data_IF_490733552818
#
_entry.id   IF_490733552818
#
_cell.length_a   1.000
_cell.length_b   1.000
_cell.length_c   1.000
_cell.angle_alpha   90.00
_cell.angle_beta   90.00
_cell.angle_gamma   90.00
#
_symmetry.space_group_name_H-M   'P 1'
#
loop_
_entity.id
_entity.type
_entity.pdbx_description
1 polymer ?
#
# COMPACT_ATOMS: atom_id res chain seq x y z
N UNK A 1 17.20 84.44 -27.25
CA UNK A 1 17.47 83.87 -25.62
C UNK A 1 15.45 83.65 -25.17
N UNK A 2 15.62 82.28 -25.52
CA UNK A 2 14.27 81.52 -25.60
C UNK A 2 13.12 81.92 -24.34
N UNK A 3 12.36 81.97 -25.21
CA UNK A 3 10.57 81.84 -24.22
C UNK A 3 10.64 80.65 -23.99
N UNK A 4 10.45 81.27 -22.38
CA UNK A 4 9.89 80.09 -21.11
C UNK A 4 8.13 79.44 -20.85
N UNK A 5 7.92 78.20 -20.27
CA UNK A 5 7.40 77.13 -20.49
C UNK A 5 5.76 77.10 -20.60
N UNK A 6 5.51 76.44 -21.51
CA UNK A 6 3.93 75.84 -21.67
C UNK A 6 4.07 74.22 -21.18
N UNK A 7 3.16 74.40 -19.80
CA UNK A 7 2.23 73.13 -19.54
C UNK A 7 2.20 71.88 -20.30
N UNK A 8 2.65 70.42 -19.23
CA UNK A 8 2.00 69.43 -19.20
C UNK A 8 1.77 68.83 -18.10
N UNK A 9 0.23 68.60 -18.31
CA UNK A 9 -0.68 67.79 -17.35
C UNK A 9 -0.19 66.00 -18.26
N UNK A 10 0.34 64.96 -17.01
CA UNK A 10 0.13 63.71 -17.54
C UNK A 10 -0.62 62.80 -16.17
N UNK A 11 -2.10 62.45 -16.90
CA UNK A 11 -2.55 61.56 -15.91
C UNK A 11 -2.00 59.91 -15.91
N UNK A 12 -1.58 59.56 -14.64
CA UNK A 12 -1.12 58.14 -14.92
C UNK A 12 -2.16 57.43 -14.32
N UNK A 13 -2.79 56.11 -15.35
CA UNK A 13 -3.44 55.44 -15.26
C UNK A 13 -2.83 53.62 -15.14
N UNK A 14 -3.01 53.40 -13.58
CA UNK A 14 -2.22 52.09 -13.55
C UNK A 14 -3.18 51.27 -13.93
N UNK A 15 -3.06 50.11 -14.89
CA UNK A 15 -3.48 49.15 -14.91
C UNK A 15 -3.32 47.43 -13.73
N UNK A 16 -4.11 47.42 -13.25
CA UNK A 16 -4.82 46.14 -12.01
C UNK A 16 -5.13 44.96 -12.33
N UNK A 17 -3.88 43.82 -12.94
CA UNK A 17 -3.55 42.71 -13.13
C UNK A 17 -4.63 42.02 -12.33
N UNK A 18 -5.43 40.98 -12.48
CA UNK A 18 -5.65 39.94 -11.63
C UNK A 18 -5.55 39.25 -12.67
N UNK A 19 -4.57 38.11 -11.14
CA UNK A 19 -4.25 36.78 -12.02
C UNK A 19 -5.25 35.72 -11.70
N UNK A 20 -6.00 34.90 -12.11
CA UNK A 20 -6.91 34.24 -12.06
C UNK A 20 -5.72 32.89 -11.84
N UNK A 21 -5.83 32.12 -10.12
CA UNK A 21 -5.44 31.13 -9.69
C UNK A 21 -6.17 30.08 -10.83
N UNK A 22 -5.55 29.16 -11.51
CA UNK A 22 -6.12 27.75 -11.88
C UNK A 22 -5.76 26.68 -10.64
N UNK A 23 -6.71 26.13 -9.45
CA UNK A 23 -6.89 25.01 -8.64
C UNK A 23 -6.33 24.00 -9.56
N UNK A 24 -4.77 23.83 -9.89
CA UNK A 24 -4.71 22.17 -10.39
C UNK A 24 -4.84 21.70 -8.98
N UNK A 25 -5.10 20.36 -8.83
CA UNK A 25 -5.14 19.21 -8.16
C UNK A 25 -4.05 18.56 -7.78
N UNK A 26 -3.43 19.00 -6.28
CA UNK A 26 -2.06 18.33 -5.90
C UNK A 26 -1.99 16.88 -6.02
N UNK A 27 -1.25 16.63 -7.05
CA UNK A 27 -0.47 15.22 -7.28
C UNK A 27 0.22 14.99 -6.56
N UNK A 28 -0.32 14.35 -5.50
CA UNK A 28 0.51 13.47 -4.41
C UNK A 28 1.62 12.28 -4.94
N UNK A 29 2.93 12.99 -5.22
CA UNK A 29 3.91 12.33 -5.58
C UNK A 29 4.25 10.88 -4.85
N UNK A 30 3.97 9.74 -5.42
CA UNK A 30 4.48 8.63 -4.43
C UNK A 30 5.76 8.73 -4.50
N UNK A 31 6.26 8.48 -3.29
CA UNK A 31 7.88 8.40 -3.29
C UNK A 31 8.30 7.29 -3.35
N UNK A 32 9.69 7.24 -3.70
CA UNK A 32 10.61 6.28 -3.48
C UNK A 32 10.43 6.03 -2.32
N UNK A 33 10.57 4.42 -1.60
CA UNK A 33 10.59 4.06 0.02
C UNK A 33 10.94 2.49 0.11
N UNK A 34 11.28 2.38 1.50
CA UNK A 34 11.01 1.31 1.56
C UNK A 34 10.31 0.18 2.80
N UNK A 35 9.74 -0.58 2.69
CA UNK A 35 8.73 -1.45 3.65
C UNK A 35 9.11 -2.04 4.09
N UNK A 36 9.68 -2.52 5.60
CA UNK A 36 9.73 -3.68 6.12
C UNK A 36 9.20 -4.07 7.53
N UNK A 37 8.82 -5.26 7.68
CA UNK A 37 7.58 -5.48 9.07
C UNK A 37 7.38 -6.94 8.82
N UNK A 38 6.87 -7.18 10.13
CA UNK A 38 6.77 -8.70 10.51
C UNK A 38 6.09 -8.65 11.96
N UNK A 39 4.71 -9.27 11.92
CA UNK A 39 3.65 -8.79 13.01
C UNK A 39 2.31 -10.62 12.88
N UNK A 40 2.04 -10.39 14.24
CA UNK A 40 0.81 -11.34 14.00
C UNK A 40 -0.55 -10.43 14.14
N UNK A 41 -1.35 -11.08 13.62
CA UNK A 41 -2.69 -10.29 14.20
C UNK A 41 -3.91 -11.43 14.23
N UNK A 42 -5.46 -11.13 14.99
CA UNK A 42 -6.20 -12.50 14.97
C UNK A 42 -7.33 -12.05 13.59
N UNK A 43 -7.64 -12.83 13.29
CA UNK A 43 -8.92 -12.61 12.46
C UNK A 43 -9.89 -12.47 13.47
N UNK A 44 -11.30 -11.94 13.06
CA UNK A 44 -12.92 -11.53 13.66
C UNK A 44 -12.97 -13.37 13.27
N UNK A 45 -13.94 -13.56 14.14
CA UNK A 45 -14.89 -15.39 14.13
C UNK A 45 -15.57 -14.95 12.94
N UNK A 46 -15.54 -15.98 12.40
CA UNK A 46 -16.63 -16.63 10.68
C UNK A 46 -15.51 -16.25 9.62
N UNK A 47 -14.11 -15.66 9.58
CA UNK A 47 -13.62 -15.65 8.34
C UNK A 47 -12.94 -16.73 7.74
N UNK A 48 -12.92 -16.76 6.46
CA UNK A 48 -12.57 -17.78 5.81
C UNK A 48 -11.69 -17.68 4.60
N UNK A 49 -10.80 -18.70 4.21
CA UNK A 49 -10.17 -18.39 2.74
C UNK A 49 -10.35 -19.98 2.32
N UNK A 50 -10.70 -20.16 1.02
CA UNK A 50 -10.81 -21.43 -0.01
C UNK A 50 -11.23 -22.28 1.15
N UNK A 51 -12.93 -22.34 1.58
CA UNK A 51 -13.40 -22.89 2.97
C UNK A 51 -12.63 -23.32 4.10
N UNK A 52 -11.27 -22.61 4.47
CA UNK A 52 -10.59 -23.26 5.71
C UNK A 52 -10.89 -21.80 6.42
N UNK A 53 -11.92 -21.72 7.85
CA UNK A 53 -11.85 -21.43 8.74
C UNK A 53 -10.31 -20.70 9.41
N UNK A 54 -10.17 -19.20 9.07
CA UNK A 54 -8.83 -18.48 9.64
C UNK A 54 -8.87 -18.10 10.68
N UNK A 55 -8.60 -18.10 11.59
CA UNK A 55 -8.37 -17.32 13.04
C UNK A 55 -7.25 -16.02 13.29
N UNK A 56 -6.23 -16.31 12.13
CA UNK A 56 -5.34 -14.95 12.20
C UNK A 56 -4.12 -15.26 11.27
N UNK A 57 -3.11 -14.40 11.40
CA UNK A 57 -2.23 -14.29 10.53
C UNK A 57 -1.09 -13.78 11.04
N UNK A 58 0.23 -14.78 10.35
CA UNK A 58 1.36 -13.88 10.96
C UNK A 58 2.08 -13.84 9.27
N UNK A 59 2.94 -12.75 9.17
CA UNK A 59 3.79 -11.99 8.27
C UNK A 59 4.82 -11.69 8.39
N UNK A 60 5.73 -11.45 7.41
CA UNK A 60 6.85 -10.94 7.30
C UNK A 60 6.97 -10.36 5.82
N UNK A 61 7.38 -9.50 5.73
CA UNK A 61 7.56 -8.58 4.57
C UNK A 61 9.44 -7.12 4.68
N UNK A 62 9.42 -7.19 3.28
CA UNK A 62 10.86 -6.04 2.75
C UNK A 62 10.36 -5.90 1.63
N UNK A 63 10.19 -5.04 1.34
CA UNK A 63 10.21 -4.24 -0.49
C UNK A 63 10.97 -2.92 -0.48
N UNK A 64 11.42 -2.69 -1.33
CA UNK A 64 12.43 -1.39 -1.49
C UNK A 64 12.14 -0.94 -3.27
N UNK A 65 11.45 0.32 -3.60
CA UNK A 65 11.35 1.02 -4.96
C UNK A 65 11.89 2.08 -4.94
N UNK A 66 12.83 2.75 -5.69
CA UNK A 66 13.32 3.87 -6.56
C UNK A 66 12.25 4.92 -7.07
N UNK A 67 11.40 4.15 -8.11
CA UNK A 67 9.58 4.60 -8.48
C UNK A 67 8.40 4.00 -7.81
N UNK A 68 7.23 4.33 -8.08
CA UNK A 68 6.10 4.53 -7.55
C UNK A 68 5.84 3.49 -8.40
N UNK A 69 5.28 2.09 -7.89
CA UNK A 69 4.42 1.26 -8.53
C UNK A 69 5.64 0.06 -9.07
N UNK A 70 6.92 0.60 -9.11
CA UNK A 70 7.91 -0.56 -9.30
C UNK A 70 9.05 -0.68 -8.11
N UNK A 71 9.00 -2.26 -7.99
CA UNK A 71 9.58 -2.71 -6.66
C UNK A 71 10.40 -3.67 -6.32
N UNK A 72 11.23 -4.33 -5.77
CA UNK A 72 11.74 -5.58 -5.26
C UNK A 72 11.79 -6.14 -3.99
N UNK A 73 11.26 -7.05 -3.51
CA UNK A 73 11.03 -7.18 -2.17
C UNK A 73 10.56 -8.66 -1.87
N UNK A 74 10.27 -9.50 -0.68
CA UNK A 74 9.47 -10.42 -0.12
C UNK A 74 8.54 -10.14 0.37
N UNK A 75 7.23 -11.21 0.22
CA UNK A 75 6.29 -10.96 1.43
C UNK A 75 5.66 -12.42 1.52
N UNK A 76 6.22 -12.61 3.01
CA UNK A 76 5.59 -14.34 3.79
C UNK A 76 4.33 -13.48 4.71
N UNK A 77 3.49 -14.72 4.23
CA UNK A 77 2.23 -15.39 5.47
C UNK A 77 2.07 -16.29 5.61
N UNK A 78 1.22 -16.35 6.97
CA UNK A 78 0.85 -17.88 7.46
C UNK A 78 -0.77 -17.36 7.82
N UNK A 79 -1.31 -17.78 7.64
CA UNK A 79 -2.79 -18.07 7.98
C UNK A 79 -2.58 -19.42 8.94
N UNK A 80 -3.26 -19.25 10.33
CA UNK A 80 -3.67 -20.04 10.72
C UNK A 80 -5.09 -20.85 10.68
N UNK A 81 -5.50 -21.78 10.56
CA UNK A 81 -7.25 -21.96 10.70
C UNK A 81 -7.37 -23.38 10.74
N UNK A 82 -8.84 -23.69 10.69
CA UNK A 82 -9.38 -24.75 10.34
C UNK A 82 -10.06 -25.49 9.28
N UNK A 83 -9.44 -26.84 8.88
CA UNK A 83 -10.20 -27.01 7.77
C UNK A 83 -11.61 -27.49 7.97
N UNK A 84 -12.23 -28.09 7.04
CA UNK A 84 -14.08 -28.28 7.25
C UNK A 84 -14.04 -29.27 7.82
N UNK A 85 -13.47 -30.27 8.12
CA UNK A 85 -13.26 -31.50 8.90
C UNK A 85 -12.89 -30.88 10.28
N UNK A 86 -12.25 -30.13 10.37
CA UNK A 86 -12.02 -29.50 12.18
C UNK A 86 -10.55 -29.73 12.02
N UNK A 87 -9.76 -30.32 11.31
CA UNK A 87 -8.12 -30.35 11.53
C UNK A 87 -7.45 -29.25 11.18
N UNK A 88 -6.78 -29.09 12.29
CA UNK A 88 -5.65 -27.93 12.13
C UNK A 88 -5.56 -27.80 10.74
N UNK A 89 -5.30 -26.78 10.41
CA UNK A 89 -4.22 -26.24 8.74
C UNK A 89 -3.89 -25.10 8.55
N UNK A 90 -2.62 -25.24 8.28
CA UNK A 90 -1.39 -24.36 7.97
C UNK A 90 -1.62 -23.84 6.78
N UNK A 91 -1.91 -22.43 6.08
CA UNK A 91 -1.75 -21.85 4.40
C UNK A 91 -0.39 -20.77 4.84
N UNK A 92 0.16 -21.35 3.92
CA UNK A 92 1.00 -20.89 3.66
C UNK A 92 1.72 -19.73 2.63
N UNK A 93 1.76 -18.55 2.32
CA UNK A 93 2.04 -18.09 0.91
C UNK A 93 3.60 -17.08 1.03
N UNK A 94 4.02 -17.62 0.04
CA UNK A 94 5.21 -17.03 -0.48
C UNK A 94 5.42 -16.35 -1.39
N UNK A 95 5.55 -15.03 -1.45
CA UNK A 95 5.12 -13.93 -2.71
C UNK A 95 6.55 -13.37 -2.68
N UNK A 96 7.31 -12.86 -4.30
CA UNK A 96 7.74 -12.05 -4.90
C UNK A 96 7.31 -10.94 -4.83
N UNK A 97 7.88 -9.58 -4.25
CA UNK A 97 7.06 -8.29 -4.59
C UNK A 97 7.28 -7.63 -6.06
N UNK A 98 6.47 -7.39 -6.77
CA UNK A 98 7.14 -6.84 -7.88
C UNK A 98 6.61 -5.39 -8.10
N UNK A 99 5.82 -4.81 -6.96
CA UNK A 99 5.49 -3.30 -7.04
C UNK A 99 5.56 -3.07 -5.88
N UNK A 100 5.74 -1.60 -5.05
CA UNK A 100 5.59 -0.78 -4.31
C UNK A 100 5.16 0.77 -4.47
N UNK A 101 4.32 0.70 -3.73
CA UNK A 101 3.43 2.45 -3.47
C UNK A 101 3.41 3.13 -2.13
N UNK A 102 3.41 3.76 -1.66
CA UNK A 102 3.76 4.74 -0.58
C UNK A 102 3.08 5.94 -0.52
N UNK A 103 2.42 5.91 0.12
CA UNK A 103 1.35 7.08 -0.05
C UNK A 103 1.00 7.31 1.75
N UNK A 104 1.21 8.56 2.41
CA UNK A 104 1.34 8.92 3.36
C UNK A 104 1.12 8.32 4.83
N UNK A 105 2.28 7.11 5.17
CA UNK A 105 2.69 6.08 6.11
C UNK A 105 1.81 4.75 5.65
N UNK A 106 0.85 4.81 4.53
CA UNK A 106 0.23 3.61 4.47
C UNK A 106 0.94 3.12 2.65
N UNK A 107 1.76 1.52 2.76
CA UNK A 107 2.42 1.18 1.54
C UNK A 107 1.51 -0.16 0.82
N UNK A 108 1.47 -0.49 -0.51
CA UNK A 108 0.94 -1.09 -1.04
C UNK A 108 1.34 -1.82 -1.32
N UNK A 109 1.86 -3.24 -1.14
CA UNK A 109 2.87 -4.14 -2.19
C UNK A 109 1.79 -4.93 -3.03
N UNK A 110 2.88 -5.06 -4.41
CA UNK A 110 1.83 -5.99 -5.34
C UNK A 110 2.49 -7.25 -5.68
N UNK A 111 2.52 -8.17 -6.68
CA UNK A 111 3.14 -8.93 -6.71
C UNK A 111 3.01 -10.48 -6.86
N UNK A 112 3.62 -11.37 -7.54
CA UNK A 112 3.37 -12.96 -7.47
C UNK A 112 4.39 -13.62 -6.41
N UNK A 113 3.15 -14.76 -5.80
CA UNK A 113 3.65 -16.08 -5.50
C UNK A 113 3.48 -17.42 -4.93
N UNK A 114 3.50 -18.49 -4.63
CA UNK A 114 3.21 -19.47 -4.44
C UNK A 114 2.57 -19.96 -3.12
N UNK A 115 1.07 -20.64 -3.12
CA UNK A 115 -0.12 -21.13 -2.69
C UNK A 115 -0.13 -22.00 -1.95
N UNK A 116 0.84 -22.70 -0.74
CA UNK A 116 0.19 -23.97 0.12
C UNK A 116 -0.60 -23.72 0.82
N UNK A 117 -2.00 -24.74 0.53
CA UNK A 117 -3.21 -24.63 1.23
C UNK A 117 -2.60 -25.54 2.53
N UNK A 118 -2.02 -26.41 2.98
CA UNK A 118 -1.27 -27.22 4.11
C UNK A 118 -2.43 -28.54 3.95
N UNK A 119 -2.56 -28.70 2.91
CA UNK A 119 -3.65 -29.99 2.90
C UNK A 119 -3.14 -31.30 1.83
N UNK A 120 -1.98 -31.24 1.53
CA UNK A 120 -1.10 -32.00 1.15
C UNK A 120 -1.01 -32.27 -0.34
N UNK A 121 -1.89 -30.80 -1.15
CA UNK A 121 -1.22 -30.50 -2.44
C UNK A 121 -0.46 -29.60 -2.53
N UNK A 122 0.03 -29.42 -4.22
CA UNK A 122 1.18 -28.87 -5.05
C UNK A 122 0.75 -27.32 -4.67
N UNK A 123 1.77 -26.80 -4.32
CA UNK A 123 1.51 -25.44 -4.00
C UNK A 123 1.20 -24.95 -5.40
N UNK A 124 0.13 -23.85 -5.22
CA UNK A 124 -0.29 -23.27 -6.29
C UNK A 124 0.43 -22.00 -6.73
N UNK A 125 1.66 -21.78 -7.63
CA UNK A 125 2.39 -20.63 -8.48
C UNK A 125 1.29 -19.47 -9.11
N UNK A 126 2.21 -19.05 -9.62
CA UNK A 126 1.69 -17.57 -9.92
C UNK A 126 0.22 -16.90 -9.19
N UNK A 127 0.23 -17.26 -8.17
CA UNK A 127 -0.94 -16.28 -7.18
C UNK A 127 -0.85 -15.20 -7.25
N UNK A 128 -1.57 -14.03 -7.83
CA UNK A 128 -1.22 -12.58 -7.25
C UNK A 128 -1.95 -12.47 -5.85
N UNK A 129 -0.96 -11.36 -5.28
CA UNK A 129 -1.49 -10.97 -4.30
C UNK A 129 -1.41 -9.70 -4.34
N UNK A 130 -2.03 -9.08 -2.89
CA UNK A 130 -1.74 -7.15 -3.16
C UNK A 130 -1.91 -6.91 -1.25
N UNK A 131 -0.53 -6.35 -0.80
CA UNK A 131 -0.89 -6.29 1.14
C UNK A 131 -0.80 -4.98 0.67
N UNK A 132 -1.66 -4.06 2.32
CA UNK A 132 -1.81 -2.71 2.17
C UNK A 132 -1.32 -2.83 3.60
N UNK A 133 -0.40 -1.67 3.76
CA UNK A 133 0.18 -1.91 5.07
C UNK A 133 0.07 -0.67 5.74
N UNK A 134 -0.29 -0.25 6.62
CA UNK A 134 0.14 0.55 7.78
C UNK A 134 1.38 -0.11 8.79
N UNK A 135 1.56 0.81 9.68
CA UNK A 135 2.54 0.77 10.91
C UNK A 135 1.60 -0.52 11.99
N UNK A 136 0.60 -0.13 11.88
CA UNK A 136 -0.56 -0.80 12.84
C UNK A 136 -1.37 -2.39 12.42
N UNK A 137 -1.35 -2.01 10.77
CA UNK A 137 -2.23 -2.96 9.90
C UNK A 137 -1.82 -3.27 8.41
N UNK A 138 -2.65 -4.87 8.48
CA UNK A 138 -2.38 -5.49 7.10
C UNK A 138 -3.97 -5.47 6.62
N UNK A 139 -4.00 -5.49 5.34
CA UNK A 139 -4.96 -5.86 4.35
C UNK A 139 -4.62 -7.07 3.46
N UNK A 140 -5.05 -8.12 3.48
CA UNK A 140 -4.33 -8.96 2.14
C UNK A 140 -5.40 -9.44 1.49
N UNK A 141 -5.37 -9.44 0.27
CA UNK A 141 -5.63 -9.82 -0.82
C UNK A 141 -4.69 -11.10 -1.44
N UNK A 142 -5.20 -12.47 -1.69
CA UNK A 142 -5.02 -13.31 -2.20
C UNK A 142 -5.73 -13.96 -3.21
N UNK A 143 -4.92 -13.89 -4.83
CA UNK A 143 -6.11 -14.59 -6.00
C UNK A 143 -7.60 -13.51 -5.71
N UNK A 144 -7.68 -12.71 -5.63
CA UNK A 144 -8.79 -11.93 -5.69
C UNK A 144 -9.50 -11.95 -4.00
N UNK A 145 -8.92 -12.86 -3.16
CA UNK A 145 -10.19 -13.12 -1.83
C UNK A 145 -9.83 -12.21 -1.07
N UNK A 146 -10.17 -10.93 -0.68
CA UNK A 146 -9.62 -10.21 0.31
C UNK A 146 -10.27 -9.94 1.72
N UNK A 147 -9.14 -10.70 2.54
CA UNK A 147 -9.40 -11.22 3.79
C UNK A 147 -9.74 -10.14 5.00
N UNK A 148 -10.54 -10.13 5.95
CA UNK A 148 -10.52 -8.71 6.84
C UNK A 148 -9.39 -8.25 7.18
N UNK A 149 -9.76 -7.07 7.22
CA UNK A 149 -8.04 -6.22 7.80
C UNK A 149 -8.12 -6.49 9.28
N UNK A 150 -6.81 -6.86 9.42
CA UNK A 150 -5.79 -7.41 10.51
C UNK A 150 -5.21 -5.96 11.27
N UNK A 151 -5.58 -5.77 12.49
CA UNK A 151 -5.04 -5.18 13.67
C UNK A 151 -3.47 -5.83 14.19
N UNK A 152 -2.71 -5.19 14.15
CA UNK A 152 -1.57 -6.03 14.94
C UNK A 152 -1.45 -6.21 16.27
N UNK A 153 -1.22 -7.46 16.79
CA UNK A 153 -1.26 -7.74 18.07
C UNK A 153 0.15 -8.29 18.53
N UNK A 154 1.13 -8.29 17.89
CA UNK A 154 2.18 -8.13 17.63
C UNK A 154 3.17 -8.00 16.24
N UNK A 155 4.55 -6.97 16.82
CA UNK A 155 5.36 -6.57 15.82
C UNK A 155 5.14 -5.15 15.23
N UNK A 156 5.63 -4.83 14.45
CA UNK A 156 5.45 -3.63 13.57
C UNK A 156 5.81 -3.43 12.72
N UNK A 157 5.42 -2.74 11.57
CA UNK A 157 5.70 -2.16 10.14
C UNK A 157 6.24 -0.94 9.81
N UNK A 158 7.53 -0.82 9.40
CA UNK A 158 8.24 0.39 9.48
C UNK A 158 8.17 0.66 7.85
N UNK A 159 7.99 2.10 7.42
CA UNK A 159 7.42 2.35 6.11
C UNK A 159 8.34 3.73 6.61
N UNK A 160 9.15 3.80 5.45
CA UNK A 160 10.20 4.92 4.85
C UNK A 160 10.13 5.48 3.35
#
# INVERSE_FOLDING_TARGET
MSTDMRASRWIRVGVALVLAGWIAPAVVALAAGEVAGAGAAPFPAGTTFNLVSVSGVQFGMGAAGAVPGLGTGDFHVTLFGTSALGASQVIKFDGDVSGISILQGSAVLTGTGALDMGDGTVPRVGVPFTATATANTLLLVLSGTTLPRATLTQGAITIQ
#
